data_IF_332746914215
#
_entry.id   IF_332746914215
#
_cell.length_a   1.000
_cell.length_b   1.000
_cell.length_c   1.000
_cell.angle_alpha   90.00
_cell.angle_beta   90.00
_cell.angle_gamma   90.00
#
_symmetry.space_group_name_H-M   'P 1'
#
loop_
_entity.id
_entity.type
_entity.pdbx_description
1 polymer ?
#
# COMPACT_ATOMS: atom_id res chain seq x y z
N UNK A 1 -27.83 -28.63 2.91
CA UNK A 1 -27.07 -26.96 3.02
C UNK A 1 -26.05 -27.39 4.06
N UNK A 2 -26.35 -27.56 5.54
CA UNK A 2 -25.71 -27.61 6.96
C UNK A 2 -24.73 -28.84 6.85
N UNK A 3 -25.12 -30.00 6.41
CA UNK A 3 -24.15 -30.74 5.80
C UNK A 3 -22.60 -30.76 5.25
N UNK A 4 -23.27 -29.96 3.86
CA UNK A 4 -22.47 -30.03 3.30
C UNK A 4 -21.78 -28.28 3.56
N UNK A 5 -21.48 -27.31 4.42
CA UNK A 5 -20.79 -26.43 5.38
C UNK A 5 -19.92 -26.91 6.43
N UNK A 6 -20.68 -28.27 6.89
CA UNK A 6 -19.97 -28.65 8.26
C UNK A 6 -18.89 -29.93 7.27
N UNK A 7 -18.70 -29.88 6.41
CA UNK A 7 -17.82 -31.05 5.69
C UNK A 7 -16.77 -29.80 4.95
N UNK A 8 -17.07 -28.42 4.32
CA UNK A 8 -16.45 -27.31 3.93
C UNK A 8 -15.69 -26.96 5.18
N UNK A 9 -16.14 -26.77 6.06
CA UNK A 9 -15.63 -26.23 7.16
C UNK A 9 -14.41 -27.31 7.80
N UNK A 10 -15.01 -28.69 7.96
CA UNK A 10 -13.52 -29.62 8.10
C UNK A 10 -12.47 -29.84 6.86
N UNK A 11 -12.78 -29.55 5.25
CA UNK A 11 -11.34 -29.27 4.96
C UNK A 11 -11.08 -27.75 4.55
N UNK A 12 -10.98 -26.95 5.44
CA UNK A 12 -10.53 -25.51 5.99
C UNK A 12 -9.93 -26.06 6.70
N UNK A 13 -10.14 -26.44 8.12
CA UNK A 13 -9.89 -26.88 9.12
C UNK A 13 -8.76 -27.48 8.92
N UNK A 14 -8.59 -28.75 7.99
CA UNK A 14 -7.29 -29.71 7.29
C UNK A 14 -6.86 -28.73 6.55
N UNK A 15 -6.92 -28.28 5.70
CA UNK A 15 -6.24 -27.09 5.36
C UNK A 15 -5.27 -26.07 5.61
N UNK A 16 -5.64 -25.82 7.12
CA UNK A 16 -5.21 -24.44 8.11
C UNK A 16 -4.07 -25.75 8.96
N UNK A 17 -4.81 -27.10 9.00
CA UNK A 17 -3.65 -27.38 9.90
C UNK A 17 -2.39 -28.76 9.46
N UNK A 18 -3.14 -28.54 8.08
CA UNK A 18 -1.37 -29.15 6.79
C UNK A 18 -0.85 -28.00 6.58
N UNK A 19 -0.75 -27.18 6.52
CA UNK A 19 -0.33 -26.06 5.53
C UNK A 19 0.93 -26.26 4.92
N UNK A 20 1.16 -26.58 3.70
CA UNK A 20 1.96 -26.71 2.86
C UNK A 20 3.06 -25.21 2.70
N UNK A 21 3.51 -25.45 3.98
CA UNK A 21 4.93 -24.24 4.12
C UNK A 21 5.88 -24.58 2.74
N UNK A 22 5.97 -23.90 1.73
CA UNK A 22 7.29 -24.19 0.64
C UNK A 22 8.40 -24.06 1.40
N UNK A 23 9.05 -23.62 2.76
CA UNK A 23 10.29 -23.32 3.39
C UNK A 23 10.14 -25.26 4.44
N UNK A 24 11.46 -25.47 4.23
CA UNK A 24 11.76 -26.81 4.71
C UNK A 24 12.00 -26.76 6.57
N UNK A 25 11.73 -25.73 6.52
CA UNK A 25 12.02 -24.92 8.16
C UNK A 25 11.11 -24.23 9.33
N UNK A 26 10.52 -24.41 10.01
CA UNK A 26 9.25 -23.53 10.71
C UNK A 26 10.28 -22.82 11.70
N UNK A 27 11.23 -22.52 11.89
CA UNK A 27 12.34 -21.40 12.66
C UNK A 27 12.82 -20.57 11.97
N UNK A 28 12.40 -19.21 12.68
CA UNK A 28 12.59 -17.94 12.25
C UNK A 28 14.33 -17.67 11.96
N UNK A 29 15.70 -18.01 11.45
CA UNK A 29 16.81 -17.50 11.67
C UNK A 29 16.90 -15.82 10.96
N UNK A 30 16.88 -14.77 12.58
CA UNK A 30 17.00 -13.60 12.14
C UNK A 30 17.89 -13.36 11.07
N UNK A 31 19.29 -14.04 10.98
CA UNK A 31 19.74 -13.61 9.84
C UNK A 31 20.02 -14.00 8.38
N UNK A 32 18.95 -14.70 8.60
CA UNK A 32 18.51 -15.08 6.65
C UNK A 32 16.99 -14.29 6.35
N UNK A 33 16.69 -12.61 7.40
CA UNK A 33 16.13 -11.98 6.67
C UNK A 33 16.32 -11.69 5.50
N UNK A 34 15.30 -11.58 4.54
CA UNK A 34 15.44 -10.53 3.28
C UNK A 34 14.34 -9.60 3.47
N UNK A 35 14.79 -8.05 2.26
CA UNK A 35 13.77 -7.31 2.48
C UNK A 35 12.47 -7.66 1.64
N UNK A 36 11.29 -7.06 1.65
CA UNK A 36 10.03 -7.60 1.13
C UNK A 36 10.29 -7.61 -0.83
N UNK A 37 11.14 -6.53 -0.72
CA UNK A 37 11.01 -6.87 -2.50
C UNK A 37 11.99 -8.04 -2.97
N UNK A 38 12.71 -8.68 -2.19
CA UNK A 38 13.32 -10.01 -2.39
C UNK A 38 12.73 -10.89 -2.46
N UNK A 39 12.01 -10.92 -1.44
CA UNK A 39 11.02 -12.16 -0.38
C UNK A 39 10.08 -11.92 -1.93
N UNK A 40 9.52 -11.21 -2.72
CA UNK A 40 8.38 -10.85 -3.40
C UNK A 40 8.54 -11.28 -4.58
N UNK A 41 10.19 -11.24 -5.04
CA UNK A 41 10.67 -12.13 -6.34
C UNK A 41 10.82 -13.70 -6.39
N UNK A 42 11.57 -13.90 -5.08
CA UNK A 42 11.34 -15.31 -4.75
C UNK A 42 10.63 -16.44 -3.95
N UNK A 43 9.39 -15.75 -3.76
CA UNK A 43 8.82 -16.40 -3.05
C UNK A 43 7.97 -16.91 -4.11
N UNK A 44 7.31 -18.38 -4.19
CA UNK A 44 6.62 -19.74 -4.87
C UNK A 44 5.33 -18.92 -5.06
N UNK A 45 5.13 -18.98 -6.30
CA UNK A 45 3.67 -18.33 -6.52
C UNK A 45 2.55 -19.61 -7.01
N UNK A 46 1.40 -19.79 -6.43
CA UNK A 46 0.55 -20.55 -6.70
C UNK A 46 -0.65 -19.80 -6.28
N UNK A 47 -1.86 -20.39 -6.89
CA UNK A 47 -3.21 -19.79 -6.78
C UNK A 47 -3.59 -20.89 -5.39
N UNK A 48 -4.31 -19.96 -4.75
CA UNK A 48 -5.34 -20.36 -3.42
C UNK A 48 -5.95 -21.71 -3.32
N UNK A 49 -6.18 -21.55 -4.52
CA UNK A 49 -6.64 -23.50 -4.78
C UNK A 49 -5.59 -24.55 -4.83
N UNK A 50 -4.89 -24.29 -5.46
CA UNK A 50 -3.36 -25.36 -5.35
C UNK A 50 -2.89 -25.26 -3.85
N UNK A 51 -2.80 -23.67 -2.86
CA UNK A 51 -2.16 -24.27 -1.85
C UNK A 51 -3.45 -24.96 -0.85
N UNK A 52 -4.53 -24.48 -0.92
CA UNK A 52 -5.14 -24.86 0.29
C UNK A 52 -5.94 -26.04 -0.44
N UNK A 53 -6.02 -26.93 -1.74
CA UNK A 53 -6.76 -27.69 -1.94
C UNK A 53 -8.57 -27.59 -2.12
N UNK A 54 -8.95 -25.98 -2.40
CA UNK A 54 -9.96 -25.89 -1.73
C UNK A 54 -10.33 -25.07 -3.09
N UNK A 55 -12.10 -25.53 -4.38
CA UNK A 55 -11.49 -24.45 -5.30
C UNK A 55 -12.99 -23.49 -4.87
N UNK A 56 -12.51 -22.38 -5.46
CA UNK A 56 -13.72 -21.65 -5.65
C UNK A 56 -14.62 -21.90 -5.85
N UNK A 57 -14.91 -22.99 -6.82
CA UNK A 57 -16.80 -23.60 -7.03
C UNK A 57 -17.45 -24.01 -5.39
N UNK A 58 -16.40 -24.67 -4.69
CA UNK A 58 -16.87 -25.33 -3.84
C UNK A 58 -17.06 -24.32 -2.49
N UNK A 59 -17.19 -22.94 -2.42
CA UNK A 59 -17.60 -22.22 -1.49
C UNK A 59 -18.91 -21.16 -2.07
N UNK A 60 -19.65 -22.02 -1.75
CA UNK A 60 -21.23 -21.54 -1.95
C UNK A 60 -21.56 -19.93 -1.94
N UNK A 61 -22.48 -19.63 -2.98
CA UNK A 61 -23.24 -18.53 -2.93
C UNK A 61 -23.45 -17.87 -1.26
N UNK A 62 -22.98 -16.83 -1.26
CA UNK A 62 -23.53 -15.87 0.24
C UNK A 62 -24.91 -16.24 0.21
N UNK A 63 -26.11 -15.90 -0.94
CA UNK A 63 -27.29 -15.85 -0.86
C UNK A 63 -28.06 -17.32 -0.50
N UNK A 64 -27.14 -18.38 -0.62
CA UNK A 64 -27.82 -20.02 0.07
C UNK A 64 -27.43 -19.98 1.36
N UNK A 65 -26.60 -19.23 1.96
CA UNK A 65 -26.26 -19.37 3.12
C UNK A 65 -26.67 -18.43 4.24
N UNK A 66 -27.81 -19.25 5.55
CA UNK A 66 -28.05 -18.09 6.59
C UNK A 66 -26.86 -17.61 7.29
N UNK A 67 -27.15 -16.63 7.75
CA UNK A 67 -26.16 -15.23 8.42
C UNK A 67 -24.86 -16.29 9.39
N UNK A 68 -25.45 -17.22 10.47
CA UNK A 68 -24.42 -18.14 11.27
C UNK A 68 -23.72 -18.93 10.00
N UNK A 69 -24.21 -19.42 9.40
CA UNK A 69 -23.13 -20.52 8.62
C UNK A 69 -22.38 -19.15 7.78
N UNK A 70 -22.58 -18.25 7.17
CA UNK A 70 -21.44 -16.98 6.66
C UNK A 70 -20.48 -16.74 7.81
N UNK A 71 -20.98 -16.35 8.87
CA UNK A 71 -19.62 -15.50 9.82
C UNK A 71 -19.00 -17.46 10.56
N UNK A 72 -19.26 -18.35 10.25
CA UNK A 72 -18.83 -19.39 10.73
C UNK A 72 -17.54 -20.13 9.45
N UNK A 73 -18.08 -19.73 8.11
CA UNK A 73 -17.21 -19.44 7.07
C UNK A 73 -15.97 -18.76 6.77
N UNK A 74 -16.57 -17.62 7.20
CA UNK A 74 -15.85 -16.26 7.49
C UNK A 74 -14.58 -16.31 8.42
N UNK A 75 -15.21 -16.77 9.49
CA UNK A 75 -14.05 -16.72 10.30
C UNK A 75 -12.88 -18.23 10.53
N UNK A 76 -13.45 -19.11 9.87
CA UNK A 76 -12.52 -20.76 9.13
C UNK A 76 -11.63 -20.03 8.11
N UNK A 77 -12.08 -19.34 7.33
CA UNK A 77 -11.17 -18.74 5.71
C UNK A 77 -10.39 -17.61 6.42
N UNK A 78 -10.82 -16.79 7.60
CA UNK A 78 -9.77 -16.08 7.55
C UNK A 78 -8.56 -16.86 8.57
N UNK A 79 -8.87 -17.52 9.59
CA UNK A 79 -7.58 -18.34 10.27
C UNK A 79 -6.68 -19.12 9.06
N UNK A 80 -7.49 -19.50 8.00
CA UNK A 80 -6.71 -20.10 7.20
C UNK A 80 -5.87 -19.42 6.48
N UNK A 81 -6.50 -17.93 6.38
CA UNK A 81 -5.67 -17.18 5.60
C UNK A 81 -4.04 -16.74 6.57
N UNK A 82 -4.84 -16.22 7.65
CA UNK A 82 -3.73 -16.15 8.59
C UNK A 82 -2.50 -17.44 8.65
N UNK A 83 -2.86 -18.65 8.95
CA UNK A 83 -2.13 -19.32 8.76
C UNK A 83 -0.91 -19.61 7.19
N UNK A 84 -1.67 -19.02 6.60
CA UNK A 84 -0.66 -18.96 5.08
C UNK A 84 0.07 -17.73 5.33
N UNK A 85 -0.07 -17.24 6.29
CA UNK A 85 0.34 -15.44 6.08
C UNK A 85 -0.24 -14.72 5.29
N UNK A 86 -1.06 -14.69 5.15
CA UNK A 86 -2.35 -13.58 4.56
C UNK A 86 -3.22 -13.03 5.44
N UNK A 87 -2.83 -11.74 5.60
CA UNK A 87 -3.92 -11.12 5.93
C UNK A 87 -5.56 -10.12 5.27
N UNK A 88 -6.27 -10.50 5.65
CA UNK A 88 -7.71 -10.03 5.39
C UNK A 88 -7.68 -9.31 6.13
N UNK A 89 -7.60 -7.67 5.03
CA UNK A 89 -7.65 -6.21 5.79
C UNK A 89 -8.59 -6.02 5.26
N UNK A 90 -9.90 -4.90 6.11
CA UNK A 90 -10.34 -3.90 5.70
C UNK A 90 -10.37 -2.97 6.70
N UNK A 91 -10.15 -1.09 5.74
CA UNK A 91 -10.18 -0.33 6.43
C UNK A 91 -11.30 0.33 6.87
N UNK A 92 -12.70 -0.19 6.67
CA UNK A 92 -13.75 -0.02 6.82
C UNK A 92 -14.54 -0.77 7.41
N UNK A 93 -15.47 -0.48 8.00
CA UNK A 93 -16.49 -2.21 8.86
C UNK A 93 -17.45 -2.37 7.57
N UNK A 94 -17.19 -3.52 7.18
CA UNK A 94 -18.05 -4.05 5.90
C UNK A 94 -19.16 -5.28 6.51
N UNK A 95 -20.46 -5.35 6.17
CA UNK A 95 -20.63 -6.43 6.58
C UNK A 95 -20.38 -7.98 6.45
N UNK A 96 -20.28 -8.78 6.85
CA UNK A 96 -19.77 -10.16 7.07
C UNK A 96 -20.18 -10.84 5.74
N UNK A 97 -21.35 -10.74 5.31
CA UNK A 97 -21.81 -11.60 4.21
C UNK A 97 -21.24 -11.05 2.78
N UNK A 98 -20.96 -9.86 2.84
CA UNK A 98 -20.07 -9.23 1.51
C UNK A 98 -19.02 -9.30 1.84
N UNK A 99 -17.78 -9.55 3.24
CA UNK A 99 -16.49 -9.97 3.13
C UNK A 99 -16.52 -11.66 2.75
N UNK A 100 -17.82 -12.12 3.16
CA UNK A 100 -17.54 -13.70 2.70
C UNK A 100 -17.65 -13.81 1.10
N UNK A 101 -18.49 -12.77 0.37
CA UNK A 101 -18.83 -12.96 -0.95
C UNK A 101 -17.24 -12.22 -1.53
N UNK A 102 -16.61 -11.36 -1.39
CA UNK A 102 -15.59 -10.62 -1.56
C UNK A 102 -14.47 -11.71 -1.33
N UNK A 103 -14.33 -12.67 -0.70
CA UNK A 103 -12.76 -13.53 -0.26
C UNK A 103 -13.80 -14.69 -0.88
N UNK A 104 -14.66 -15.18 -1.80
CA UNK A 104 -14.94 -16.14 -2.47
C UNK A 104 -14.93 -15.88 -4.04
N UNK A 105 -15.11 -14.50 -4.29
CA UNK A 105 -15.43 -14.28 -5.19
C UNK A 105 -13.37 -13.91 -6.07
N UNK A 106 -12.69 -13.84 -4.97
CA UNK A 106 -11.52 -13.47 -5.39
C UNK A 106 -10.59 -14.79 -4.85
N UNK A 107 -10.73 -15.64 -4.76
CA UNK A 107 -11.01 -16.93 -4.06
C UNK A 107 -9.71 -17.63 -5.19
N UNK A 108 -9.83 -17.74 -6.11
CA UNK A 108 -8.71 -18.09 -7.05
C UNK A 108 -7.74 -17.53 -7.99
N UNK A 109 -7.30 -16.28 -7.07
CA UNK A 109 -6.58 -15.21 -7.08
C UNK A 109 -4.90 -16.23 -7.35
N UNK A 110 -3.68 -15.71 -7.39
CA UNK A 110 -2.76 -16.10 -7.23
C UNK A 110 -1.97 -15.58 -6.03
N UNK A 111 -1.16 -16.13 -4.90
CA UNK A 111 -0.84 -16.08 -4.29
C UNK A 111 0.22 -16.14 -3.40
N UNK A 112 1.32 -15.47 -3.06
CA UNK A 112 2.58 -15.28 -3.05
C UNK A 112 2.73 -16.13 -1.50
N UNK A 113 2.93 -17.18 -0.50
CA UNK A 113 3.32 -17.31 0.38
C UNK A 113 4.81 -17.22 0.66
N UNK A 114 5.01 -15.71 1.42
CA UNK A 114 5.96 -15.13 2.37
C UNK A 114 6.22 -15.72 3.87
N UNK A 115 7.81 -15.81 3.94
CA UNK A 115 8.40 -16.41 5.10
C UNK A 115 8.13 -15.26 6.07
N UNK A 116 8.67 -14.24 6.02
CA UNK A 116 9.58 -12.90 6.64
C UNK A 116 8.47 -11.98 6.47
N UNK A 117 7.94 -11.49 5.43
CA UNK A 117 6.50 -10.48 4.80
C UNK A 117 5.21 -11.06 5.18
N UNK A 118 4.33 -10.48 5.82
CA UNK A 118 2.86 -10.53 5.61
C UNK A 118 2.65 -10.03 4.33
N UNK A 119 1.95 -11.39 3.57
CA UNK A 119 1.32 -11.01 2.24
C UNK A 119 -0.32 -10.25 2.77
N UNK A 120 -0.89 -9.56 1.82
CA UNK A 120 -2.30 -9.15 1.69
C UNK A 120 -3.27 -9.95 0.84
N UNK A 121 -4.68 -10.37 1.21
CA UNK A 121 -5.67 -10.92 -0.11
C UNK A 121 -6.12 -10.27 -0.46
N UNK A 122 -5.83 -9.79 -2.13
CA UNK A 122 -6.62 -9.49 -2.66
C UNK A 122 -7.79 -8.94 -2.59
N UNK A 123 -8.56 -7.88 -2.69
CA UNK A 123 -10.21 -7.74 -2.30
C UNK A 123 -10.61 -7.23 -3.80
N UNK A 124 -9.91 -6.83 -4.38
CA UNK A 124 -10.24 -5.92 -5.94
C UNK A 124 -9.28 -6.42 -6.86
N UNK A 125 -9.43 -6.97 -8.10
CA UNK A 125 -9.24 -7.21 -9.31
C UNK A 125 -8.13 -6.30 -10.00
N UNK A 126 -7.02 -6.65 -10.38
CA UNK A 126 -6.54 -5.46 -11.87
C UNK A 126 -7.55 -4.90 -12.55
N UNK A 127 -7.95 -3.96 -12.54
CA UNK A 127 -8.73 -3.40 -14.37
C UNK A 127 -10.02 -3.26 -13.31
N UNK A 128 -10.75 -3.60 -12.17
CA UNK A 128 -11.95 -3.21 -11.96
C UNK A 128 -12.20 -1.85 -11.85
N UNK A 129 -13.18 -1.04 -12.47
CA UNK A 129 -13.40 0.22 -12.02
C UNK A 129 -13.84 0.12 -10.58
N UNK A 130 -13.70 1.33 -9.88
CA UNK A 130 -13.81 1.82 -8.47
C UNK A 130 -15.61 1.82 -8.38
N UNK A 131 -15.85 0.88 -7.12
CA UNK A 131 -16.93 0.64 -6.87
C UNK A 131 -17.76 -0.75 -7.40
N UNK A 132 -17.06 -0.98 -8.80
CA UNK A 132 -17.37 -2.39 -9.14
C UNK A 132 -17.12 -3.39 -8.82
N UNK A 133 -16.42 -3.54 -7.58
CA UNK A 133 -16.00 -5.25 -7.68
C UNK A 133 -16.75 -5.47 -6.31
N UNK A 134 -16.44 -6.56 -5.92
CA UNK A 134 -16.99 -7.89 -5.14
C UNK A 134 -17.76 -7.03 -3.48
N UNK A 135 -16.83 -5.85 -3.29
CA UNK A 135 -17.18 -4.78 -2.04
C UNK A 135 -18.56 -3.83 -2.33
N UNK A 136 -18.97 -3.53 -3.60
CA UNK A 136 -19.74 -2.94 -3.79
C UNK A 136 -19.67 -0.96 -3.49
N UNK A 137 -20.94 -1.01 -2.55
CA UNK A 137 -21.13 0.45 -1.87
C UNK A 137 -19.71 0.85 -0.61
N UNK A 138 -19.61 -0.63 -0.12
CA UNK A 138 -18.05 -0.50 0.29
C UNK A 138 -17.12 -0.78 -0.38
N UNK A 139 -16.88 -0.26 -1.25
CA UNK A 139 -15.50 0.05 -2.06
C UNK A 139 -14.46 0.85 -1.40
N UNK A 140 -13.35 0.39 -0.74
CA UNK A 140 -12.43 1.30 -0.40
C UNK A 140 -12.21 2.37 -1.36
N UNK A 141 -11.45 1.16 -1.70
CA UNK A 141 -10.94 2.03 -3.72
C UNK A 141 -11.18 3.55 -4.00
N UNK A 142 -13.04 3.21 -4.10
CA UNK A 142 -13.90 4.38 -4.61
C UNK A 142 -13.76 5.36 -3.26
N UNK A 143 -13.84 4.99 -1.92
CA UNK A 143 -14.07 5.92 -0.57
C UNK A 143 -13.14 6.40 -0.37
N UNK A 144 -11.46 6.13 -0.93
CA UNK A 144 -10.39 7.15 -1.01
C UNK A 144 -10.32 7.54 -2.59
N UNK A 145 -10.60 6.98 -3.42
CA UNK A 145 -10.60 8.24 -4.75
C UNK A 145 -11.54 8.93 -4.63
N UNK A 146 -12.36 8.93 -3.97
CA UNK A 146 -13.61 10.69 -3.91
C UNK A 146 -12.73 11.30 -2.41
N UNK A 147 -12.25 10.88 -1.28
CA UNK A 147 -11.79 11.45 -0.35
C UNK A 147 -10.26 12.04 -0.68
N UNK A 148 -9.56 11.91 -1.62
CA UNK A 148 -8.54 12.40 -2.37
C UNK A 148 -8.59 12.85 -3.65
N UNK A 149 -10.09 13.55 -4.27
CA UNK A 149 -10.24 13.92 -5.16
C UNK A 149 -9.54 15.09 -5.40
N UNK A 150 -9.95 15.85 -4.40
CA UNK A 150 -8.93 17.30 -4.03
C UNK A 150 -8.38 17.71 -3.79
N UNK A 151 -7.21 16.35 -3.11
CA UNK A 151 -6.24 15.87 -2.83
C UNK A 151 -5.34 15.76 -3.83
N UNK A 152 -5.88 15.24 -5.34
CA UNK A 152 -5.05 15.07 -6.01
C UNK A 152 -3.88 15.91 -6.47
N UNK A 153 -3.04 15.51 -6.70
CA UNK A 153 -1.36 16.55 -6.76
C UNK A 153 -1.88 17.27 -8.51
N UNK A 154 -2.60 18.44 -8.60
CA UNK A 154 -2.38 19.43 -9.68
C UNK A 154 -0.59 18.93 -9.97
N UNK A 155 -0.54 18.09 -11.18
CA UNK A 155 0.91 18.65 -11.74
C UNK A 155 1.10 19.98 -12.56
N UNK A 156 1.44 20.27 -11.04
CA UNK A 156 1.33 22.29 -11.15
C UNK A 156 3.14 21.74 -12.19
N UNK A 157 3.26 22.83 -12.68
CA UNK A 157 4.65 23.06 -13.67
C UNK A 157 5.74 23.51 -12.75
N UNK A 158 7.17 23.20 -12.86
CA UNK A 158 7.80 23.58 -11.36
C UNK A 158 7.68 25.20 -11.44
N UNK A 159 7.32 26.07 -11.77
CA UNK A 159 7.15 27.46 -11.73
C UNK A 159 5.81 27.47 -10.76
N UNK A 160 4.66 26.52 -11.04
CA UNK A 160 3.46 26.68 -9.88
C UNK A 160 3.60 26.12 -8.97
N UNK A 161 4.67 24.60 -9.01
CA UNK A 161 5.16 24.36 -7.49
C UNK A 161 5.75 25.64 -6.44
N UNK A 162 7.18 26.05 -7.30
CA UNK A 162 7.60 26.94 -6.44
C UNK A 162 6.60 27.82 -6.14
N UNK A 163 5.21 28.41 -6.99
CA UNK A 163 4.69 29.47 -6.69
C UNK A 163 3.61 29.14 -5.23
N UNK A 164 3.04 27.98 -4.90
CA UNK A 164 2.79 27.53 -3.87
C UNK A 164 3.10 27.06 -3.08
N UNK A 165 4.75 27.01 -3.03
CA UNK A 165 5.52 26.93 -1.81
C UNK A 165 5.98 28.18 -1.42
N UNK A 166 6.20 29.48 -1.89
CA UNK A 166 6.45 30.63 -1.57
C UNK A 166 5.51 30.85 -0.62
N UNK A 167 4.08 30.60 -1.26
CA UNK A 167 2.84 31.35 -0.32
C UNK A 167 2.83 30.28 0.96
N UNK A 168 3.16 29.10 0.88
CA UNK A 168 3.09 28.82 2.35
C UNK A 168 4.28 29.26 3.03
N UNK A 169 5.63 29.39 2.42
CA UNK A 169 6.35 30.28 3.33
C UNK A 169 6.20 31.54 3.95
N UNK A 170 5.24 32.13 2.72
CA UNK A 170 4.93 33.43 3.13
C UNK A 170 3.87 33.53 4.22
N UNK A 171 3.14 32.79 4.22
CA UNK A 171 1.79 32.64 5.31
C UNK A 171 2.59 31.84 6.74
N UNK A 172 3.39 31.34 6.52
CA UNK A 172 4.45 30.88 7.84
C UNK A 172 5.22 31.85 8.40
N UNK A 173 6.05 32.74 7.49
CA UNK A 173 6.79 34.04 8.08
C UNK A 173 6.01 34.80 8.43
N UNK A 174 4.70 35.45 7.75
CA UNK A 174 3.22 36.30 8.19
C UNK A 174 2.89 35.79 9.82
N UNK A 175 2.86 34.60 9.87
CA UNK A 175 2.32 34.01 11.39
C UNK A 175 3.47 33.85 12.23
N UNK A 176 4.41 33.72 11.70
CA UNK A 176 5.55 33.68 12.72
C UNK A 176 6.08 34.89 13.66
N UNK A 177 6.20 36.11 12.44
CA UNK A 177 7.03 37.24 12.66
C UNK A 177 6.31 38.49 13.00
N UNK A 178 4.57 38.42 12.47
CA UNK A 178 3.96 39.44 12.30
C UNK A 178 3.75 40.16 11.26
N UNK A 179 3.92 41.71 11.87
CA UNK A 179 4.45 43.01 10.82
C UNK A 179 5.73 42.81 10.46
N UNK A 180 6.85 42.16 11.07
CA UNK A 180 8.08 42.40 10.39
C UNK A 180 8.60 41.17 9.64
N UNK A 181 7.60 39.76 9.28
CA UNK A 181 8.03 39.18 8.27
C UNK A 181 8.18 39.56 7.02
N UNK A 182 8.60 40.68 6.73
CA UNK A 182 9.49 40.82 5.68
C UNK A 182 11.13 40.65 5.79
N UNK A 183 11.66 41.12 6.94
CA UNK A 183 12.84 40.82 7.17
C UNK A 183 13.21 39.30 6.89
N UNK A 184 12.21 38.59 7.09
CA UNK A 184 12.89 36.95 6.76
C UNK A 184 12.43 36.71 5.75
N UNK A 185 12.01 37.32 4.81
CA UNK A 185 11.33 36.86 3.19
C UNK A 185 12.35 36.54 2.74
N UNK A 186 13.08 35.18 1.97
CA UNK A 186 13.86 34.81 0.93
C UNK A 186 13.35 35.50 -0.25
N UNK A 187 14.15 36.92 0.22
CA UNK A 187 14.45 37.85 -1.72
C UNK A 187 14.72 36.97 -2.73
N UNK A 188 15.66 36.03 -2.52
CA UNK A 188 16.62 35.52 -3.72
C UNK A 188 15.26 34.23 -4.46
N UNK A 189 14.15 33.93 -3.53
CA UNK A 189 13.54 33.12 -4.56
C UNK A 189 11.99 34.21 -5.57
N UNK A 190 12.25 35.20 -5.02
CA UNK A 190 11.29 35.99 -6.20
C UNK A 190 11.82 37.11 -7.64
N UNK A 191 11.58 36.06 -8.48
CA UNK A 191 12.23 36.20 -10.23
C UNK A 191 12.15 37.88 -10.16
N UNK A 192 11.40 38.82 -9.69
CA UNK A 192 10.91 39.91 -9.67
C UNK A 192 11.83 41.14 -9.06
N UNK A 193 11.77 40.51 -7.87
CA UNK A 193 12.63 40.73 -6.90
C UNK A 193 14.33 41.77 -7.11
N UNK A 194 13.86 42.95 -7.73
CA UNK A 194 14.98 44.57 -7.73
C UNK A 194 15.37 44.99 -6.22
N UNK A 195 16.15 44.67 -5.34
CA UNK A 195 16.66 45.10 -4.85
C UNK A 195 16.86 46.41 -5.48
N UNK A 196 16.95 47.45 -4.88
CA UNK A 196 16.99 48.74 -4.93
C UNK A 196 19.08 49.21 -5.67
N UNK A 197 19.53 48.14 -5.89
CA UNK A 197 20.72 48.03 -7.03
C UNK A 197 21.00 47.05 -7.97
N UNK A 198 19.94 46.84 -8.61
CA UNK A 198 19.53 45.98 -10.04
C UNK A 198 20.65 44.82 -9.68
N UNK A 199 20.86 44.34 -8.77
CA UNK A 199 21.74 42.85 -8.67
C UNK A 199 20.97 41.78 -9.04
N UNK A 200 20.77 41.11 -10.24
CA UNK A 200 20.06 40.00 -10.30
C UNK A 200 21.32 38.96 -9.43
N UNK A 201 20.90 38.27 -8.29
CA UNK A 201 21.58 36.61 -7.53
C UNK A 201 21.85 36.38 -8.22
N UNK A 202 23.14 36.20 -8.77
CA UNK A 202 23.82 35.24 -9.70
C UNK A 202 24.59 33.98 -8.42
N UNK A 203 24.16 32.95 -8.47
CA UNK A 203 24.75 32.02 -7.60
C UNK A 203 25.85 31.86 -7.54
N UNK A 204 26.95 31.92 -8.97
CA UNK A 204 28.10 31.47 -9.19
C UNK A 204 27.88 29.70 -9.41
N UNK A 205 26.99 29.27 -9.40
CA UNK A 205 27.01 27.97 -9.96
C UNK A 205 27.10 27.43 -11.23
N UNK A 206 27.83 28.80 -12.24
CA UNK A 206 28.25 28.10 -13.59
C UNK A 206 29.72 28.49 -13.86
N UNK A 207 30.08 28.49 -12.66
CA UNK A 207 31.74 28.54 -12.60
C UNK A 207 32.31 26.69 -12.59
N UNK A 208 31.21 25.57 -12.32
CA UNK A 208 32.04 23.96 -12.45
C UNK A 208 33.16 23.74 -13.81
N UNK A 209 33.27 24.62 -14.17
CA UNK A 209 34.78 24.33 -15.02
C UNK A 209 36.11 25.31 -15.35
N UNK A 210 35.87 25.69 -14.54
CA UNK A 210 37.68 26.36 -14.44
C UNK A 210 37.88 26.61 -12.96
N UNK A 211 38.11 25.72 -12.07
CA UNK A 211 39.92 25.87 -11.33
C UNK A 211 40.18 24.23 -10.73
N UNK A 212 41.81 24.14 -10.81
CA UNK A 212 41.89 22.97 -10.32
C UNK A 212 41.98 22.96 -8.92
N UNK A 213 41.83 22.34 -8.03
CA UNK A 213 41.86 22.17 -6.91
C UNK A 213 41.88 21.02 -6.51
N UNK A 214 43.84 21.06 -6.19
CA UNK A 214 44.66 19.55 -5.14
C UNK A 214 43.80 19.80 -4.05
N UNK A 215 42.92 18.64 -3.58
CA UNK A 215 42.83 18.14 -2.34
C UNK A 215 42.18 16.70 -2.35
N UNK A 216 43.48 16.18 -1.54
CA UNK A 216 43.87 14.97 -1.53
C UNK A 216 42.54 14.75 -0.16
N UNK A 217 41.39 14.56 0.03
CA UNK A 217 41.03 14.32 1.33
C UNK A 217 39.45 13.47 1.38
N UNK A 218 39.10 12.32 0.04
CA UNK A 218 38.11 11.71 0.23
C UNK A 218 37.51 10.61 1.26
N UNK A 219 37.55 11.46 2.40
CA UNK A 219 37.57 10.51 3.81
C UNK A 219 36.20 9.37 4.25
N UNK A 220 35.55 9.33 2.89
CA UNK A 220 34.46 8.52 2.46
C UNK A 220 34.66 7.28 1.48
N UNK A 221 35.82 7.44 1.18
CA UNK A 221 35.97 6.08 0.41
C UNK A 221 37.13 5.47 0.81
N UNK A 222 36.83 4.46 2.32
CA UNK A 222 37.72 3.91 2.74
C UNK A 222 36.73 2.53 3.42
#
# INVERSE_FOLDING_TARGET
MENYVEQLLSDIDYATKNVSWPFAEKELQLWDWIPDEEENKSAPIRSLEEWTGIHKEQLPPAEMLSDEQVNRLLDALRKMLDEYNWSFVLQTQVPERIQYATIRENFDQHAKVKRWHMGFFELCRPGTEHGKCALGEYCQCAFYAELFKDMIDEELTPDEERARELEIEIKHLKRKYGSEWMKYYPYHLDKNYDDENGNSYDYGFDDFNNEEDDDEDDWWRR
#
